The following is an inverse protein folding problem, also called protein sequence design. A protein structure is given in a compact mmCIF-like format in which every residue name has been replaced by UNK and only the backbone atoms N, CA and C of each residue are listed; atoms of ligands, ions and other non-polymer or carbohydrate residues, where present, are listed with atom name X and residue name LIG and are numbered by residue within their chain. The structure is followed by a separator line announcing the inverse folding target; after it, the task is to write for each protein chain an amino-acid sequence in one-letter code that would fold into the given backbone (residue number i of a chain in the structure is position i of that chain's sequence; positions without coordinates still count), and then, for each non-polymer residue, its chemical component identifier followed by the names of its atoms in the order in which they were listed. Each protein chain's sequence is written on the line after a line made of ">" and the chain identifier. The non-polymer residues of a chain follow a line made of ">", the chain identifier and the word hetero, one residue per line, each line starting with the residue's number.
data_IF_716939175819
#
_entry.id   IF_716939175819
#
_cell.length_a   1.000
_cell.length_b   1.000
_cell.length_c   1.000
_cell.angle_alpha   90.00
_cell.angle_beta   90.00
_cell.angle_gamma   90.00
#
_symmetry.space_group_name_H-M   'P 1'
#
loop_
_entity.id
_entity.type
_entity.pdbx_description
1 polymer ?
#
# COMPACT_ATOMS: atom_id res chain seq x y z
N UNK A 1 -6.34 2.35 -15.10
CA UNK A 1 -6.82 3.99 -14.49
C UNK A 1 -7.41 4.07 -16.19
N UNK A 2 -8.51 4.47 -16.00
CA UNK A 2 -9.56 4.89 -17.61
C UNK A 2 -8.68 6.00 -18.08
N UNK A 3 -8.43 5.80 -18.98
CA UNK A 3 -8.04 7.68 -19.97
C UNK A 3 -9.48 8.00 -19.81
N UNK A 4 -8.77 9.41 -19.66
CA UNK A 4 -9.48 10.98 -19.16
C UNK A 4 -10.88 10.61 -17.82
N UNK A 5 -10.51 9.54 -16.84
CA UNK A 5 -11.00 9.59 -15.38
C UNK A 5 -10.51 10.25 -14.46
N UNK A 6 -11.03 11.21 -13.98
CA UNK A 6 -10.19 12.14 -12.71
C UNK A 6 -9.89 10.94 -11.38
N UNK A 7 -10.81 9.96 -11.70
CA UNK A 7 -10.71 8.46 -10.54
C UNK A 7 -9.33 8.21 -10.17
N UNK A 8 -9.38 7.66 -9.20
CA UNK A 8 -8.30 6.95 -9.10
C UNK A 8 -8.94 5.73 -8.29
N UNK A 9 -7.95 4.69 -8.60
CA UNK A 9 -8.33 3.31 -8.25
C UNK A 9 -6.91 2.70 -7.34
N UNK A 10 -7.38 2.63 -6.39
CA UNK A 10 -6.79 1.64 -5.60
C UNK A 10 -6.36 -0.13 -5.68
N UNK A 11 -6.08 -0.51 -5.92
CA UNK A 11 -5.66 -1.78 -5.66
C UNK A 11 -4.91 -2.46 -4.65
N UNK A 12 -5.01 -3.12 -3.91
CA UNK A 12 -3.93 -3.65 -2.84
C UNK A 12 -3.80 -5.03 -2.06
N UNK A 13 -2.75 -5.43 -1.19
CA UNK A 13 -2.68 -6.69 -0.84
C UNK A 13 -2.22 -6.24 0.67
N UNK A 14 -2.12 -7.20 1.25
CA UNK A 14 -2.00 -7.48 2.55
C UNK A 14 -1.43 -8.93 2.86
N UNK A 15 -0.32 -8.67 3.53
CA UNK A 15 0.40 -10.06 4.04
C UNK A 15 1.26 -10.28 5.29
N UNK A 16 0.41 -11.46 5.74
CA UNK A 16 0.13 -11.80 6.80
C UNK A 16 1.53 -13.48 7.68
N UNK A 17 2.34 -13.63 8.28
CA UNK A 17 2.78 -14.73 8.43
C UNK A 17 1.90 -15.76 8.97
N UNK A 18 1.82 -17.30 8.36
CA UNK A 18 0.70 -17.90 8.49
C UNK A 18 0.79 -18.42 10.30
N UNK A 19 2.04 -18.71 10.53
CA UNK A 19 2.13 -19.62 12.09
C UNK A 19 1.98 -17.89 13.05
N UNK A 20 1.52 -16.73 12.93
CA UNK A 20 1.10 -15.61 13.38
C UNK A 20 -0.61 -15.35 13.45
N UNK A 21 -1.35 -15.94 12.74
CA UNK A 21 -2.45 -15.62 12.22
C UNK A 21 -3.08 -16.17 13.35
N UNK A 22 -3.46 -17.19 13.74
CA UNK A 22 -4.38 -17.21 15.03
C UNK A 22 -4.09 -16.26 16.49
N UNK A 23 -2.76 -16.50 16.70
CA UNK A 23 -2.66 -15.33 18.02
C UNK A 23 -2.73 -13.69 17.62
N UNK A 24 -2.26 -13.59 16.55
CA UNK A 24 -2.65 -12.09 15.90
C UNK A 24 -4.32 -11.66 15.99
N UNK A 25 -5.13 -12.55 15.71
CA UNK A 25 -6.52 -12.59 15.63
C UNK A 25 -6.66 -12.20 17.67
N UNK A 26 -6.27 -13.26 18.12
CA UNK A 26 -6.74 -12.76 19.30
C UNK A 26 -5.98 -12.07 20.12
N UNK A 27 -4.73 -11.44 19.85
CA UNK A 27 -3.73 -10.15 20.39
C UNK A 27 -4.75 -8.81 20.34
N UNK A 28 -4.68 -8.36 18.37
CA UNK A 28 -5.46 -7.20 17.52
C UNK A 28 -6.69 -7.69 18.06
N UNK A 29 -7.35 -8.18 18.10
CA UNK A 29 -8.80 -8.64 18.24
C UNK A 29 -9.80 -8.17 16.78
N UNK A 30 -8.46 -8.84 15.93
CA UNK A 30 -8.74 -7.97 14.33
C UNK A 30 -9.34 -9.37 13.44
N UNK A 31 -10.25 -9.40 12.66
CA UNK A 31 -10.55 -11.14 11.87
C UNK A 31 -9.39 -10.69 10.63
N UNK A 32 -8.70 -10.93 11.28
CA UNK A 32 -7.69 -11.03 10.31
C UNK A 32 -7.93 -12.70 9.26
N UNK A 33 -8.05 -13.79 9.97
CA UNK A 33 -8.87 -14.64 9.11
C UNK A 33 -9.87 -14.77 8.08
N UNK A 34 -10.73 -13.70 8.54
CA UNK A 34 -12.38 -13.13 7.59
C UNK A 34 -11.76 -12.83 6.24
N UNK A 35 -10.54 -11.88 6.65
CA UNK A 35 -9.84 -11.30 5.99
C UNK A 35 -9.38 -11.89 4.36
N UNK A 36 -8.58 -12.95 5.63
CA UNK A 36 -7.89 -13.88 4.58
C UNK A 36 -9.05 -14.98 3.39
N UNK A 37 -10.49 -15.25 4.05
CA UNK A 37 -11.17 -15.99 3.78
C UNK A 37 -11.66 -15.41 2.57
N UNK A 38 -11.86 -14.18 2.80
CA UNK A 38 -12.26 -13.02 1.87
C UNK A 38 -11.27 -12.99 0.34
N UNK A 39 -10.03 -13.44 0.77
CA UNK A 39 -8.56 -13.25 -0.12
C UNK A 39 -8.22 -11.67 -0.11
N UNK A 40 -8.33 -10.69 0.58
CA UNK A 40 -8.05 -9.62 1.02
C UNK A 40 -6.67 -9.66 1.89
N UNK A 41 -6.37 -10.24 2.23
CA UNK A 41 -5.17 -11.03 2.84
C UNK A 41 -4.61 -11.94 2.44
N UNK A 42 -2.99 -12.24 2.20
CA UNK A 42 -2.51 -13.21 2.00
C UNK A 42 -1.25 -13.92 3.17
N UNK A 43 -1.14 -15.01 2.96
CA UNK A 43 -0.62 -15.48 4.36
C UNK A 43 0.59 -16.01 3.52
N UNK A 44 1.78 -15.48 4.17
CA UNK A 44 3.38 -16.30 3.77
C UNK A 44 3.46 -17.33 4.70
N UNK A 45 4.01 -18.33 4.21
CA UNK A 45 4.23 -19.63 4.63
C UNK A 45 5.66 -19.01 5.83
N UNK A 46 5.59 -20.18 7.26
CA UNK A 46 6.23 -19.81 8.21
C UNK A 46 5.84 -18.39 8.97
N UNK A 47 6.66 -17.90 9.90
CA UNK A 47 6.89 -16.56 10.89
C UNK A 47 6.61 -15.47 10.56
N UNK A 48 7.43 -15.23 9.03
CA UNK A 48 8.00 -13.88 8.87
C UNK A 48 7.21 -13.56 7.60
N UNK A 49 7.31 -12.41 6.87
CA UNK A 49 6.93 -12.21 5.54
C UNK A 49 7.99 -12.66 4.79
N UNK A 50 7.33 -13.67 3.78
CA UNK A 50 8.06 -13.63 2.66
C UNK A 50 8.07 -12.44 1.54
N UNK A 51 9.02 -12.06 1.02
CA UNK A 51 9.15 -10.47 0.42
C UNK A 51 8.86 -11.28 -1.10
N UNK A 52 9.44 -12.41 -1.36
CA UNK A 52 8.77 -13.21 -2.95
C UNK A 52 7.33 -13.08 -3.12
N UNK A 53 6.90 -13.22 -2.35
CA UNK A 53 5.11 -13.47 -2.36
C UNK A 53 4.77 -12.19 -2.64
N UNK A 54 5.31 -11.12 -1.92
CA UNK A 54 4.71 -9.19 -2.35
C UNK A 54 5.30 -9.06 -3.62
N UNK A 55 6.50 -9.86 -4.68
CA UNK A 55 6.82 -9.38 -5.75
C UNK A 55 5.95 -10.04 -6.58
N UNK A 56 5.89 -11.53 -6.50
CA UNK A 56 4.68 -12.10 -7.44
C UNK A 56 3.62 -11.89 -7.05
N UNK A 57 2.66 -11.08 -6.26
CA UNK A 57 1.39 -10.42 -6.47
C UNK A 57 1.73 -8.88 -7.13
N UNK A 58 3.04 -8.24 -7.22
CA UNK A 58 2.52 -7.40 -8.28
C UNK A 58 2.90 -7.50 -9.41
N UNK A 59 3.65 -9.33 -9.75
CA UNK A 59 3.51 -9.55 -11.02
C UNK A 59 2.34 -10.02 -11.94
N UNK A 60 1.66 -10.38 -10.63
CA UNK A 60 0.16 -10.83 -11.08
C UNK A 60 -0.66 -9.92 -11.49
N UNK A 61 -1.18 -8.82 -10.73
CA UNK A 61 -1.87 -7.61 -10.79
C UNK A 61 -1.39 -6.60 -12.06
N UNK A 62 -0.22 -6.98 -12.31
CA UNK A 62 0.48 -6.24 -13.44
C UNK A 62 -0.19 -7.11 -14.67
N UNK A 63 -0.35 -8.12 -14.80
CA UNK A 63 -0.62 -9.04 -15.54
C UNK A 63 -2.17 -9.00 -15.88
N UNK A 64 -2.74 -8.97 -14.63
CA UNK A 64 -4.31 -8.96 -14.82
C UNK A 64 -5.01 -8.02 -15.25
N UNK A 65 -4.33 -6.38 -15.01
CA UNK A 65 -4.90 -5.15 -15.05
C UNK A 65 -4.46 -4.52 -16.21
N UNK A 66 -2.98 -5.22 -17.01
CA UNK A 66 -2.26 -4.53 -18.03
C UNK A 66 -1.77 -3.53 -17.57
N UNK A 67 -1.21 -3.50 -16.46
CA UNK A 67 -0.49 -2.02 -15.88
C UNK A 67 1.20 -1.88 -16.66
N UNK A 68 1.80 -0.99 -16.26
CA UNK A 68 2.72 -0.26 -17.02
C UNK A 68 3.51 0.77 -15.56
N UNK A 69 3.79 -0.24 -14.21
CA UNK A 69 4.28 1.06 -13.16
C UNK A 69 5.45 1.83 -13.54
N UNK A 70 5.45 3.34 -13.55
CA UNK A 70 6.35 3.99 -14.28
C UNK A 70 7.73 4.08 -13.22
N UNK A 71 7.34 3.55 -11.55
CA UNK A 71 8.27 3.35 -10.24
C UNK A 71 7.75 2.95 -9.56
N UNK A 72 8.09 1.87 -8.77
CA UNK A 72 7.59 1.64 -7.44
C UNK A 72 8.42 2.14 -6.03
N UNK A 73 7.49 2.84 -5.07
CA UNK A 73 8.04 3.57 -3.56
C UNK A 73 8.12 2.30 -2.29
N UNK A 74 9.73 2.34 -1.98
CA UNK A 74 9.82 1.42 -0.85
C UNK A 74 10.06 2.27 0.32
N UNK A 75 10.00 1.81 1.20
CA UNK A 75 10.34 1.87 2.77
C UNK A 75 11.62 1.13 3.20
N UNK A 76 13.47 2.08 3.30
CA UNK A 76 13.90 1.32 3.06
C UNK A 76 14.60 0.37 3.95
N UNK A 77 13.83 0.43 5.03
CA UNK A 77 13.79 -0.23 6.54
C UNK A 77 14.15 -1.85 5.83
N UNK A 78 15.31 -2.98 6.09
CA UNK A 78 14.65 -4.41 5.47
C UNK A 78 14.53 -4.64 4.55
N UNK A 79 14.54 -3.64 3.44
CA UNK A 79 14.04 -3.87 2.21
C UNK A 79 14.81 -4.25 1.07
N UNK A 80 16.04 -4.72 1.29
CA UNK A 80 17.57 -4.63 0.10
C UNK A 80 17.04 -6.21 -0.48
N UNK A 81 16.71 -7.06 -0.37
CA UNK A 81 16.79 -8.26 -1.33
C UNK A 81 14.95 -7.89 -2.03
N UNK A 82 14.09 -7.52 -1.33
CA UNK A 82 12.89 -6.94 -2.04
C UNK A 82 13.39 -6.06 -3.16
N UNK A 83 14.06 -4.86 -2.79
CA UNK A 83 14.59 -4.54 -3.91
C UNK A 83 15.34 -5.15 -4.90
N UNK A 84 15.98 -6.02 -4.73
CA UNK A 84 17.13 -6.53 -5.48
C UNK A 84 15.99 -7.73 -6.65
N UNK A 85 15.21 -8.35 -5.73
CA UNK A 85 14.41 -9.21 -6.76
C UNK A 85 13.22 -8.42 -7.52
N UNK A 86 12.85 -7.10 -7.28
CA UNK A 86 11.81 -6.38 -7.95
C UNK A 86 12.78 -5.96 -9.14
N UNK A 87 13.96 -5.42 -9.16
CA UNK A 87 14.66 -4.90 -10.29
C UNK A 87 14.99 -6.24 -11.04
N UNK A 88 15.31 -7.24 -10.59
CA UNK A 88 15.56 -8.38 -11.81
C UNK A 88 14.09 -8.90 -12.36
N UNK A 89 13.12 -8.47 -12.04
CA UNK A 89 11.34 -8.30 -12.56
C UNK A 89 11.47 -6.78 -13.59
N UNK A 90 12.48 -6.42 -13.37
CA UNK A 90 12.46 -5.23 -14.42
C UNK A 90 12.05 -3.75 -14.26
N UNK A 91 11.57 -3.93 -12.36
CA UNK A 91 10.52 -2.65 -12.03
C UNK A 91 11.85 -1.45 -11.48
N UNK A 92 11.29 -0.04 -11.73
CA UNK A 92 12.13 1.29 -11.40
C UNK A 92 11.82 1.12 -9.51
N UNK A 93 12.63 0.78 -8.93
CA UNK A 93 12.47 0.79 -7.63
C UNK A 93 12.69 2.35 -6.67
N UNK A 94 12.27 2.95 -6.08
CA UNK A 94 12.27 4.48 -5.77
C UNK A 94 12.16 4.47 -3.68
N UNK A 95 13.96 4.88 -3.80
CA UNK A 95 13.41 4.67 -1.90
C UNK A 95 12.47 6.17 -1.41
N UNK A 96 11.66 5.84 -0.43
CA UNK A 96 10.87 7.06 -0.10
C UNK A 96 11.35 7.24 1.54
N UNK A 97 11.66 8.62 1.73
CA UNK A 97 11.88 8.85 2.79
C UNK A 97 11.24 8.93 3.64
N UNK A 98 10.79 8.46 4.95
CA UNK A 98 9.42 8.74 6.10
C UNK A 98 10.06 10.15 6.44
N UNK A 99 8.80 10.87 6.34
CA UNK A 99 8.97 12.27 7.26
C UNK A 99 8.39 13.03 7.00
N UNK A 100 7.78 14.11 7.56
CA UNK A 100 6.62 15.27 7.08
C UNK A 100 6.94 16.06 5.72
N UNK A 101 8.48 16.05 5.03
CA UNK A 101 8.41 16.83 3.90
C UNK A 101 7.91 16.08 2.98
N UNK A 102 8.11 14.85 2.92
CA UNK A 102 7.94 13.76 1.64
C UNK A 102 6.27 13.58 1.89
N UNK A 103 5.87 13.13 3.14
CA UNK A 103 4.14 12.65 3.07
C UNK A 103 3.27 13.53 2.78
N UNK A 104 3.78 14.50 3.54
CA UNK A 104 2.48 16.02 3.83
C UNK A 104 1.81 16.24 2.54
N UNK A 105 2.15 16.18 1.53
CA UNK A 105 1.40 16.30 0.02
C UNK A 105 0.82 15.62 -0.42
N UNK A 106 0.93 14.41 -0.37
CA UNK A 106 0.59 12.99 -1.07
C UNK A 106 -0.67 12.99 0.41
N UNK A 107 -0.72 12.95 1.65
CA UNK A 107 -1.60 12.57 2.03
C UNK A 107 -2.58 14.11 2.26
N UNK A 108 -2.07 15.18 2.10
CA UNK A 108 -3.32 15.94 2.15
C UNK A 108 -4.11 16.04 0.54
N UNK A 109 -3.40 15.25 -0.60
CA UNK A 109 -3.90 14.85 -1.80
C UNK A 109 -4.95 13.98 -1.96
N UNK A 110 -4.73 13.12 -0.80
CA UNK A 110 -5.57 11.55 -0.56
C UNK A 110 -6.51 12.28 0.43
N UNK A 111 -6.53 12.85 0.99
CA UNK A 111 -7.36 13.15 2.16
C UNK A 111 -8.49 14.67 0.67
N UNK A 112 -8.24 15.10 0.18
CA UNK A 112 -9.13 15.77 -1.10
C UNK A 112 -9.97 15.30 -1.61
N UNK A 113 -8.56 14.10 -2.71
CA UNK A 113 -9.63 13.10 -3.30
C UNK A 113 -10.38 12.13 -2.87
N UNK A 114 -10.80 11.62 -1.29
CA UNK A 114 -11.13 10.89 -0.68
C UNK A 114 -12.55 11.70 -0.16
N UNK A 115 -12.61 13.11 -0.01
CA UNK A 115 -13.01 13.78 -0.10
C UNK A 115 -14.68 14.11 -1.13
N UNK A 116 -13.92 14.54 -2.29
CA UNK A 116 -13.96 14.54 -3.37
C UNK A 116 -14.92 13.06 -4.57
N UNK A 117 -14.73 12.38 -3.81
CA UNK A 117 -15.11 10.74 -3.91
C UNK A 117 -14.61 10.52 -5.18
N UNK A 118 -13.10 10.67 -5.58
CA UNK A 118 -12.26 10.63 -6.46
C UNK A 118 -11.52 9.42 -6.67
N UNK A 119 -11.78 8.69 -5.03
CA UNK A 119 -10.72 7.33 -5.18
C UNK A 119 -11.67 6.16 -5.19
N UNK A 120 -12.00 5.41 -5.65
CA UNK A 120 -12.23 3.93 -5.74
C UNK A 120 -11.42 2.92 -5.00
N UNK A 121 -11.40 2.48 -3.96
CA UNK A 121 -10.55 1.74 -3.13
C UNK A 121 -11.36 0.31 -2.98
N UNK A 122 -12.15 0.20 -3.61
CA UNK A 122 -13.32 -1.14 -3.60
C UNK A 122 -13.88 -1.35 -2.48
N UNK A 123 -14.48 -0.42 -1.77
CA UNK A 123 -14.91 -0.47 -0.28
C UNK A 123 -13.63 -1.63 0.84
N UNK A 124 -12.69 -1.22 0.26
CA UNK A 124 -11.44 -2.62 1.27
C UNK A 124 -11.71 -2.22 2.54
N UNK A 125 -12.19 -3.54 3.40
CA UNK A 125 -12.42 -3.16 5.00
C UNK A 125 -11.00 -2.69 5.79
N UNK A 126 -9.75 -3.76 5.24
CA UNK A 126 -8.62 -3.04 5.81
C UNK A 126 -7.87 -1.97 5.71
N UNK A 127 -8.52 -1.06 4.27
CA UNK A 127 -7.74 -0.05 4.14
C UNK A 127 -8.95 0.84 4.83
N UNK A 128 -10.20 0.30 4.72
CA UNK A 128 -11.15 1.78 5.76
C UNK A 128 -10.30 1.55 7.22
N UNK A 129 -10.02 0.10 7.80
CA UNK A 129 -9.44 0.13 9.26
C UNK A 129 -8.47 0.97 9.80
N UNK A 130 -7.54 0.98 8.25
CA UNK A 130 -5.63 1.31 8.11
C UNK A 130 -6.34 2.82 8.29
N UNK A 131 -6.94 3.95 8.00
CA UNK A 131 -7.16 5.11 7.30
C UNK A 131 -7.86 5.79 8.73
N UNK A 132 -9.24 4.92 9.34
CA UNK A 132 -9.83 5.59 10.35
C UNK A 132 -8.54 5.38 11.91
N UNK A 133 -7.60 4.12 12.27
CA UNK A 133 -6.90 4.12 12.60
C UNK A 133 -5.16 5.14 12.42
N UNK A 134 -5.41 5.65 11.64
CA UNK A 134 -4.44 6.32 11.14
C UNK A 134 -4.39 8.22 11.78
N UNK A 135 -3.75 8.81 12.78
CA UNK A 135 -4.13 9.74 13.22
C UNK A 135 -3.11 10.52 12.29
N UNK A 136 -2.96 12.32 12.30
CA UNK A 136 -2.18 12.99 11.73
C UNK A 136 -1.69 13.90 12.88
N UNK A 137 -0.50 14.03 12.38
CA UNK A 137 0.73 15.38 13.53
C UNK A 137 0.59 16.53 12.41
N UNK A 138 1.03 17.27 12.59
CA UNK A 138 1.10 18.30 12.26
C UNK A 138 2.54 19.30 12.60
N UNK A 139 3.52 19.17 11.75
CA UNK A 139 4.84 20.29 12.48
C UNK A 139 4.53 21.33 12.55
N UNK A 140 5.58 22.37 13.02
CA UNK A 140 5.62 23.87 13.04
C UNK A 140 5.08 24.63 11.77
N UNK A 141 5.70 24.42 10.50
CA UNK A 141 5.80 24.47 9.02
C UNK A 141 4.25 24.44 8.64
N UNK A 142 3.23 23.58 9.16
CA UNK A 142 2.04 23.12 8.45
C UNK A 142 1.95 21.49 7.99
N UNK A 143 3.36 21.18 7.70
CA UNK A 143 3.27 19.92 7.14
C UNK A 143 2.48 18.34 8.26
N UNK A 144 2.47 17.38 7.31
CA UNK A 144 1.18 16.52 7.91
C UNK A 144 2.10 15.53 7.88
N UNK A 145 1.81 14.53 8.85
CA UNK A 145 2.91 13.04 9.39
C UNK A 145 1.80 12.03 9.49
N UNK A 146 1.84 11.00 8.91
CA UNK A 146 0.96 9.91 9.59
C UNK A 146 1.41 9.67 11.07
N UNK A 147 0.68 9.28 12.18
CA UNK A 147 1.03 8.97 13.17
C UNK A 147 -0.31 7.87 13.81
N UNK A 148 0.59 7.19 14.84
CA UNK A 148 -0.38 6.17 14.95
C UNK A 148 -1.34 6.19 16.52
N UNK A 149 -2.96 6.29 15.98
CA UNK A 149 -3.74 6.76 16.99
C UNK A 149 -3.62 5.95 18.31
N UNK A 150 -2.88 6.96 19.41
CA UNK A 150 -2.80 6.59 20.31
C UNK A 150 -4.56 6.48 21.03
N UNK A 151 -5.17 5.20 20.28
CA UNK A 151 -6.25 5.51 21.48
C UNK A 151 -6.29 4.00 22.86
N UNK A 152 -6.56 4.65 23.94
CA UNK A 152 -6.53 3.86 25.69
C UNK A 152 -6.71 2.83 25.02
N UNK A 153 -6.20 1.54 25.22
CA UNK A 153 -7.17 0.41 24.39
C UNK A 153 -6.07 -0.48 23.26
N UNK A 154 -5.32 -0.04 22.70
CA UNK A 154 -4.72 -0.53 21.11
C UNK A 154 -3.28 -0.79 21.94
N UNK A 155 -3.05 -1.63 22.82
CA UNK A 155 -1.79 -2.05 22.70
C UNK A 155 -1.07 -3.19 21.70
N UNK A 156 -0.93 -2.44 20.72
CA UNK A 156 -0.44 -2.95 19.73
C UNK A 156 1.25 -2.39 19.69
N UNK A 157 2.28 -3.44 20.41
CA UNK A 157 3.53 -3.05 20.62
C UNK A 157 4.29 -3.35 19.02
N UNK A 158 3.41 -3.71 18.07
CA UNK A 158 4.06 -3.40 16.81
C UNK A 158 3.16 -2.51 15.68
N UNK A 159 3.50 -2.02 14.42
CA UNK A 159 3.00 -0.74 13.46
C UNK A 159 2.23 -1.53 12.85
N UNK A 160 0.68 -1.83 12.58
CA UNK A 160 -0.07 -2.82 11.95
C UNK A 160 0.83 -2.57 10.40
N UNK A 161 0.58 -3.70 9.52
CA UNK A 161 0.84 -3.46 8.38
C UNK A 161 0.56 -2.53 7.43
N UNK A 162 -0.74 -2.03 7.89
CA UNK A 162 -0.93 -0.66 7.07
C UNK A 162 -0.05 0.29 7.34
N UNK A 163 1.00 0.71 7.82
CA UNK A 163 1.57 1.86 7.54
C UNK A 163 2.72 1.21 6.01
N UNK A 164 3.12 0.63 5.77
CA UNK A 164 3.45 -0.22 4.57
C UNK A 164 2.60 -0.16 3.07
N UNK A 165 1.46 -0.81 3.55
CA UNK A 165 0.30 -0.71 2.77
C UNK A 165 -0.23 0.99 2.43
N UNK A 166 -0.53 1.42 3.26
CA UNK A 166 -0.99 3.33 3.43
C UNK A 166 0.22 3.91 1.94
N UNK A 167 1.54 3.23 2.25
CA UNK A 167 2.39 3.94 1.03
C UNK A 167 2.65 3.31 0.24
N UNK A 168 2.24 1.96 -0.20
CA UNK A 168 1.86 1.48 -1.56
C UNK A 168 0.99 2.80 -2.16
N UNK A 169 -0.21 2.93 -2.15
CA UNK A 169 -1.29 2.98 -2.45
C UNK A 169 -1.34 4.30 -2.73
N UNK A 170 -0.50 5.19 -1.77
CA UNK A 170 0.04 6.84 -2.45
C UNK A 170 0.77 7.15 -3.50
N UNK A 171 1.84 6.31 -4.02
CA UNK A 171 2.51 6.33 -4.81
C UNK A 171 2.42 5.50 -6.00
N UNK A 172 1.59 4.91 -6.26
CA UNK A 172 1.56 4.30 -7.51
C UNK A 172 0.61 4.75 -8.12
N UNK A 173 1.35 6.21 -9.15
CA UNK A 173 0.79 6.49 -10.07
C UNK A 173 1.12 5.66 -11.48
N UNK A 174 0.11 5.16 -12.21
CA UNK A 174 0.29 4.45 -13.37
C UNK A 174 0.20 5.45 -14.61
N UNK A 175 1.45 5.59 -15.25
CA UNK A 175 1.04 6.20 -16.58
C UNK A 175 0.84 5.83 -17.35
N UNK A 176 -0.06 5.30 -18.20
CA UNK A 176 -0.39 4.87 -19.30
C UNK A 176 0.67 5.90 -20.14
N UNK A 177 1.54 4.51 -21.26
CA UNK A 177 2.27 5.77 -22.29
C UNK A 177 1.36 5.77 -23.13
N UNK A 178 1.08 6.52 -24.10
CA UNK A 178 0.51 6.84 -25.36
C UNK A 178 0.71 6.07 -26.53
N UNK A 179 -0.11 5.14 -26.77
CA UNK A 179 0.37 4.28 -27.64
C UNK A 179 0.63 4.83 -29.07
N UNK A 180 2.03 4.86 -29.21
CA UNK A 180 2.33 5.39 -30.52
C UNK A 180 1.36 3.79 -31.69
N UNK A 181 0.61 4.27 -31.89
CA UNK A 181 0.19 3.98 -33.35
C UNK A 181 1.56 4.17 -34.64
N UNK A 182 1.67 3.31 -35.00
CA UNK A 182 3.04 3.64 -36.35
C UNK A 182 2.04 3.89 -37.55
N UNK A 183 2.80 5.04 -37.88
CA UNK A 183 2.26 5.57 -38.98
C UNK A 183 2.87 4.51 -40.56
N UNK A 184 2.74 3.24 -40.87
CA UNK A 184 2.73 2.95 -41.47
C UNK A 184 2.99 3.71 -43.10
N UNK A 185 4.22 4.16 -43.38
CA UNK A 185 3.82 4.53 -45.09
C UNK A 185 3.52 3.09 -45.90
#
# INVERSE_FOLDING_TARGET
>A
MRRGSDRKYIAQMYFLPADRLQERVQQDKIPYDKWFERGLLRLCTGNSINYSDVTQWFVEIIKEYDLFPAWIYYDSYSARYFVEEMQMQGFTMVRCVQGAKTLSLPMQMLGADLQAHKVNYNNNPILKWCLTNTGVQTDRNGNIVPIKNQSPGSALTEPPPCRTAMWSCMNTTANTPASHKGVSA
#
